data_IF_942699557838
#
_entry.id   IF_942699557838
#
_cell.length_a   1.000
_cell.length_b   1.000
_cell.length_c   1.000
_cell.angle_alpha   90.00
_cell.angle_beta   90.00
_cell.angle_gamma   90.00
#
_symmetry.space_group_name_H-M   'P 1'
#
loop_
_entity.id
_entity.type
_entity.pdbx_description
1 polymer ?
#
# COMPACT_ATOMS: atom_id res chain seq x y z
N UNK A 1 -13.38 25.59 -14.06
CA UNK A 1 -12.75 24.33 -14.00
C UNK A 1 -11.79 23.88 -14.55
N UNK A 2 -11.27 23.06 -13.13
CA UNK A 2 -9.94 22.04 -13.45
C UNK A 2 -10.10 20.98 -14.65
N UNK A 3 -9.46 21.38 -15.79
CA UNK A 3 -9.29 20.35 -16.72
C UNK A 3 -8.19 19.12 -16.43
N UNK A 4 -8.50 17.84 -16.61
CA UNK A 4 -7.71 17.05 -16.48
C UNK A 4 -7.52 16.48 -17.51
N UNK A 5 -6.75 15.77 -18.14
CA UNK A 5 -5.96 14.67 -19.43
C UNK A 5 -6.21 13.26 -19.03
N UNK A 6 -5.78 12.63 -19.65
CA UNK A 6 -5.84 11.17 -19.58
C UNK A 6 -4.72 10.65 -18.62
N UNK A 7 -3.34 11.51 -18.92
CA UNK A 7 -2.63 10.20 -18.03
C UNK A 7 -2.62 11.38 -16.65
N UNK A 8 -3.35 12.66 -16.58
CA UNK A 8 -3.84 13.07 -15.15
C UNK A 8 -4.61 12.17 -14.20
N UNK A 9 -5.41 11.19 -14.87
CA UNK A 9 -5.88 10.03 -14.67
C UNK A 9 -5.82 9.13 -14.70
N UNK A 10 -4.53 8.34 -15.95
CA UNK A 10 -4.29 7.35 -14.90
C UNK A 10 -3.66 7.23 -13.74
N UNK A 11 -2.59 8.35 -13.70
CA UNK A 11 -1.96 8.75 -12.60
C UNK A 11 -2.15 8.78 -11.00
N UNK A 12 -3.74 8.77 -11.29
CA UNK A 12 -4.57 8.38 -9.94
C UNK A 12 -4.89 7.03 -9.61
N UNK A 13 -4.19 5.83 -10.77
CA UNK A 13 -4.92 4.39 -10.54
C UNK A 13 -3.38 4.01 -9.93
N UNK A 14 -3.75 2.93 -8.42
CA UNK A 14 -2.99 2.21 -8.06
C UNK A 14 -3.34 0.75 -8.59
N UNK A 15 -2.80 0.11 -9.78
CA UNK A 15 -3.25 -0.88 -10.69
C UNK A 15 -2.76 -2.46 -9.70
N UNK A 16 -4.02 -2.82 -9.74
CA UNK A 16 -3.96 -4.02 -8.47
C UNK A 16 -3.67 -5.13 -8.47
N UNK A 17 -3.08 -5.92 -8.11
CA UNK A 17 -3.26 -7.36 -8.47
C UNK A 17 -2.91 -7.95 -6.69
N UNK A 18 -3.66 -8.38 -5.84
CA UNK A 18 -3.96 -9.36 -4.67
C UNK A 18 -4.25 -10.30 -4.75
N UNK A 19 -4.38 -11.24 -5.63
CA UNK A 19 -5.13 -12.36 -5.63
C UNK A 19 -4.03 -12.98 -5.23
N UNK A 20 -4.41 -14.35 -4.21
CA UNK A 20 -3.61 -14.61 -3.32
C UNK A 20 -2.85 -16.09 -3.98
N UNK A 21 -3.21 -16.12 -5.38
CA UNK A 21 -2.62 -17.16 -6.53
C UNK A 21 -1.84 -16.49 -7.86
N UNK A 22 -1.65 -15.17 -7.38
CA UNK A 22 -1.14 -14.16 -8.35
C UNK A 22 0.35 -14.89 -8.83
N UNK A 23 0.27 -15.71 -9.91
CA UNK A 23 2.13 -15.76 -10.50
C UNK A 23 3.18 -14.84 -10.85
N UNK A 24 3.97 -15.04 -11.10
CA UNK A 24 5.29 -14.06 -11.77
C UNK A 24 4.68 -13.35 -12.58
N UNK A 25 4.12 -14.45 -13.79
CA UNK A 25 3.51 -14.32 -14.66
C UNK A 25 2.65 -12.79 -14.91
N UNK A 26 1.62 -13.15 -13.69
CA UNK A 26 0.87 -12.52 -13.56
C UNK A 26 1.52 -10.87 -13.24
N UNK A 27 2.45 -10.99 -12.10
CA UNK A 27 3.33 -9.37 -11.78
C UNK A 27 4.04 -8.79 -13.28
N UNK A 28 4.37 -9.65 -14.19
CA UNK A 28 4.95 -9.06 -15.19
C UNK A 28 3.94 -8.70 -16.18
N UNK A 29 2.24 -8.97 -16.30
CA UNK A 29 1.03 -7.97 -17.04
C UNK A 29 0.81 -7.15 -16.75
N UNK A 30 0.96 -7.22 -15.04
CA UNK A 30 0.28 -5.97 -14.19
C UNK A 30 1.55 -4.65 -14.53
N UNK A 31 2.48 -4.95 -14.23
CA UNK A 31 4.04 -4.07 -14.65
C UNK A 31 3.97 -3.98 -15.64
N UNK A 32 3.09 -4.22 -16.79
CA UNK A 32 3.75 -4.09 -18.21
C UNK A 32 2.86 -3.19 -18.69
N UNK A 33 0.90 -3.68 -18.21
CA UNK A 33 0.27 -2.76 -18.17
C UNK A 33 0.47 -1.13 -17.49
N UNK A 34 0.73 -1.39 -16.38
CA UNK A 34 1.14 -0.20 -15.47
C UNK A 34 1.82 1.21 -16.50
N UNK A 35 3.10 0.64 -16.74
CA UNK A 35 4.05 0.92 -18.31
C UNK A 35 3.10 1.92 -19.21
N UNK A 36 2.37 1.16 -19.73
CA UNK A 36 1.31 1.30 -20.99
C UNK A 36 0.52 2.54 -20.87
N UNK A 37 0.05 2.28 -19.62
CA UNK A 37 -1.13 3.37 -19.18
C UNK A 37 -0.66 4.30 -18.45
N UNK A 38 0.50 3.94 -18.01
CA UNK A 38 1.38 5.11 -16.91
C UNK A 38 0.87 5.40 -16.04
N UNK A 39 0.14 4.16 -14.91
CA UNK A 39 -0.13 4.46 -13.89
C UNK A 39 0.45 4.95 -12.48
N UNK A 40 -0.33 5.45 -11.66
CA UNK A 40 0.79 5.55 -10.77
C UNK A 40 1.91 4.96 -9.90
N UNK A 41 1.14 3.67 -9.55
CA UNK A 41 1.35 2.95 -8.84
C UNK A 41 1.14 0.93 -9.00
N UNK A 42 1.94 0.00 -9.28
CA UNK A 42 1.05 -1.50 -8.47
C UNK A 42 1.02 -1.40 -7.29
N UNK A 43 -0.18 -2.03 -7.20
CA UNK A 43 -0.31 -2.25 -5.79
C UNK A 43 -0.51 -4.03 -6.00
N UNK A 44 0.52 -4.53 -4.67
CA UNK A 44 0.45 -6.18 -4.81
C UNK A 44 1.17 -6.20 -3.55
N UNK A 45 0.67 -7.76 -3.09
CA UNK A 45 1.22 -8.19 -2.11
C UNK A 45 2.86 -8.38 -2.02
N UNK A 46 2.95 -7.92 -0.30
CA UNK A 46 4.63 -7.68 -0.07
C UNK A 46 5.83 -8.74 -0.53
N UNK A 47 5.29 -10.00 -0.94
CA UNK A 47 6.50 -10.67 -1.16
C UNK A 47 6.76 -10.70 -2.89
N UNK A 48 5.68 -10.10 -3.40
CA UNK A 48 5.98 -9.80 -4.71
C UNK A 48 6.93 -8.21 -4.91
N UNK A 49 7.44 -7.72 -3.73
CA UNK A 49 8.30 -6.33 -4.10
C UNK A 49 9.22 -6.43 -4.74
N UNK A 50 10.27 -7.85 -5.02
CA UNK A 50 11.13 -7.39 -5.43
C UNK A 50 11.37 -7.88 -6.71
N UNK A 51 10.10 -8.71 -7.20
CA UNK A 51 9.84 -9.09 -8.80
C UNK A 51 9.64 -7.36 -9.59
N UNK A 52 8.13 -6.88 -8.71
CA UNK A 52 7.50 -5.98 -9.43
C UNK A 52 8.48 -4.87 -9.21
N UNK A 53 9.47 -4.61 -8.15
CA UNK A 53 10.58 -3.26 -8.41
C UNK A 53 11.54 -3.27 -9.58
N UNK A 54 11.88 -5.34 -9.54
CA UNK A 54 12.82 -4.99 -11.26
C UNK A 54 12.51 -4.42 -12.57
N UNK A 55 11.09 -4.92 -12.28
CA UNK A 55 9.99 -5.31 -13.18
C UNK A 55 9.63 -3.84 -14.04
N UNK A 56 9.57 -2.62 -12.92
CA UNK A 56 9.53 -1.16 -12.96
C UNK A 56 10.89 -0.31 -12.94
N UNK A 57 12.20 -0.57 -12.73
CA UNK A 57 13.40 -0.56 -12.91
C UNK A 57 13.19 0.63 -13.74
N UNK A 58 13.61 1.95 -13.47
CA UNK A 58 13.87 2.75 -14.30
C UNK A 58 12.20 3.64 -14.83
N UNK A 59 11.49 3.48 -14.13
CA UNK A 59 10.23 4.14 -14.44
C UNK A 59 9.94 5.21 -13.05
N UNK A 60 8.53 6.19 -13.48
CA UNK A 60 8.68 6.43 -11.97
C UNK A 60 6.68 5.93 -11.30
N UNK A 61 6.84 5.00 -11.78
CA UNK A 61 5.64 3.68 -11.26
C UNK A 61 6.52 3.27 -9.95
N UNK A 62 5.07 3.73 -8.82
CA UNK A 62 5.14 2.98 -7.33
C UNK A 62 5.28 1.17 -7.78
N UNK A 63 6.44 1.27 -6.42
CA UNK A 63 6.08 -0.83 -6.35
C UNK A 63 5.27 -0.78 -4.80
N UNK A 64 4.18 -0.83 -4.73
CA UNK A 64 2.78 -0.50 -3.50
C UNK A 64 2.64 -2.11 -2.82
N UNK A 65 3.44 -1.91 -1.77
CA UNK A 65 3.48 -3.53 -0.69
C UNK A 65 2.25 -3.39 -0.13
N UNK A 66 1.11 -4.41 -0.38
CA UNK A 66 -0.28 -4.44 0.96
C UNK A 66 0.30 -4.99 2.29
N UNK A 67 0.51 -3.86 3.47
CA UNK A 67 0.87 -4.51 4.70
C UNK A 67 -0.85 -4.72 5.30
N UNK A 68 -0.03 -6.25 6.27
CA UNK A 68 -1.39 -6.64 7.35
C UNK A 68 -2.75 -6.67 6.21
N UNK A 69 -2.82 -6.87 5.03
CA UNK A 69 -3.47 -6.47 4.34
C UNK A 69 -4.42 -8.39 4.01
N UNK A 70 -5.95 -8.40 3.87
CA UNK A 70 -6.66 -7.14 4.09
C UNK A 70 -7.08 -7.11 5.36
N UNK A 71 -6.73 -7.83 6.46
CA UNK A 71 -7.52 -7.91 7.92
C UNK A 71 -7.37 -6.89 9.16
N UNK A 72 -5.82 -6.37 8.70
CA UNK A 72 -5.02 -5.16 9.53
C UNK A 72 -5.45 -5.77 11.18
N UNK A 73 -4.79 -7.24 11.21
CA UNK A 73 -5.26 -7.93 12.53
C UNK A 73 -4.10 -8.70 12.90
N UNK A 74 -3.19 -7.88 12.51
CA UNK A 74 -1.66 -8.17 13.11
C UNK A 74 -1.07 -7.35 13.87
N UNK A 75 -0.10 -7.69 15.04
CA UNK A 75 0.46 -6.74 15.98
C UNK A 75 1.25 -5.30 15.15
N UNK A 76 1.68 -4.00 15.88
CA UNK A 76 2.11 -3.43 15.74
C UNK A 76 3.58 -3.63 15.38
N UNK A 77 4.22 -4.48 16.12
CA UNK A 77 5.64 -4.90 15.97
C UNK A 77 5.86 -5.42 14.21
N UNK A 78 4.52 -6.73 13.97
CA UNK A 78 4.51 -7.09 12.95
C UNK A 78 4.22 -6.45 11.75
N UNK A 79 3.89 -5.56 11.59
CA UNK A 79 3.29 -4.18 10.19
C UNK A 79 4.68 -3.75 10.44
N UNK A 80 4.99 -3.29 11.29
CA UNK A 80 6.65 -2.39 11.27
C UNK A 80 7.53 -3.26 10.37
N UNK A 81 7.59 -4.89 11.11
CA UNK A 81 8.86 -5.51 10.76
C UNK A 81 8.44 -5.81 9.07
N UNK A 82 7.12 -6.20 8.69
CA UNK A 82 6.37 -6.48 7.34
C UNK A 82 6.75 -5.15 6.41
N UNK A 83 6.64 -3.76 7.02
CA UNK A 83 6.93 -3.04 6.33
C UNK A 83 8.29 -2.60 5.84
N UNK A 84 9.26 -2.99 6.35
CA UNK A 84 10.87 -2.71 6.41
C UNK A 84 11.08 -3.84 5.67
N UNK A 85 10.89 -5.04 5.89
CA UNK A 85 10.91 -6.17 4.79
C UNK A 85 10.68 -5.82 3.18
N UNK A 86 9.45 -5.41 3.02
CA UNK A 86 8.83 -4.56 1.91
C UNK A 86 9.77 -3.75 1.15
N UNK A 87 10.29 -2.53 1.95
CA UNK A 87 10.80 -1.92 1.49
C UNK A 87 12.49 -2.01 1.16
N UNK A 88 12.97 -3.07 2.02
CA UNK A 88 14.25 -3.74 1.87
C UNK A 88 14.24 -4.75 0.41
N UNK A 89 13.17 -5.11 -0.08
CA UNK A 89 12.77 -5.78 -1.25
C UNK A 89 12.53 -5.04 -2.48
N UNK A 90 12.45 -3.63 -2.29
CA UNK A 90 12.23 -2.75 -3.07
C UNK A 90 10.86 -1.81 -3.29
N UNK A 91 10.33 -1.81 -2.76
CA UNK A 91 8.46 -1.30 -2.05
C UNK A 91 8.93 0.14 -1.92
N UNK A 92 8.75 1.06 -2.70
CA UNK A 92 8.25 2.40 -2.52
C UNK A 92 7.23 3.53 -2.27
N UNK A 93 6.15 2.27 -1.93
CA UNK A 93 5.00 2.40 -1.48
C UNK A 93 4.24 1.26 -0.69
N UNK A 94 4.30 1.76 0.49
CA UNK A 94 3.33 0.88 1.66
C UNK A 94 1.94 1.20 1.93
N UNK A 95 1.24 0.66 1.84
CA UNK A 95 -0.49 0.32 2.23
C UNK A 95 -0.66 -0.47 3.32
N UNK A 96 -1.12 0.11 4.12
CA UNK A 96 -1.08 -0.63 5.05
C UNK A 96 -2.78 -0.63 5.95
N UNK A 97 -3.06 -1.86 6.29
CA UNK A 97 -4.61 -1.74 7.04
C UNK A 97 -4.48 -1.72 8.04
N UNK A 98 -5.23 -0.19 8.34
CA UNK A 98 -5.67 -0.43 10.24
C UNK A 98 -6.09 -1.39 10.73
N UNK A 99 -5.62 -1.18 12.51
CA UNK A 99 -6.76 -1.96 12.95
C UNK A 99 -8.08 -1.85 13.81
N UNK A 100 -8.91 -2.44 12.75
CA UNK A 100 -10.49 -2.57 12.64
C UNK A 100 -10.90 -2.71 14.01
N UNK A 101 -10.04 -3.71 14.99
CA UNK A 101 -10.82 -4.22 16.20
C UNK A 101 -10.14 -2.63 17.17
N UNK A 102 -9.33 -2.15 16.95
CA UNK A 102 -8.87 -1.02 17.69
C UNK A 102 -9.06 0.10 17.51
N UNK A 103 -9.80 0.44 16.47
CA UNK A 103 -11.09 1.53 15.93
C UNK A 103 -12.44 1.24 16.24
N UNK A 104 -13.21 0.28 16.43
CA UNK A 104 -14.24 -0.47 16.97
C UNK A 104 -13.92 -0.15 18.45
N UNK A 105 -13.00 -0.72 19.29
CA UNK A 105 -12.95 0.00 20.88
C UNK A 105 -12.78 1.42 20.96
N UNK A 106 -12.56 2.40 20.13
CA UNK A 106 -12.15 3.72 20.05
C UNK A 106 -10.70 3.84 20.83
N UNK A 107 -10.10 2.94 20.86
CA UNK A 107 -8.32 2.83 21.36
C UNK A 107 -7.15 3.72 20.27
N UNK A 108 -7.90 4.98 20.17
CA UNK A 108 -7.20 5.90 19.11
C UNK A 108 -5.20 6.40 20.03
N UNK A 109 -4.89 6.17 21.13
CA UNK A 109 -4.06 5.84 21.41
C UNK A 109 -3.25 4.97 20.69
N UNK A 110 -3.85 3.36 20.63
CA UNK A 110 -2.78 2.77 19.75
C UNK A 110 -2.97 2.60 18.51
N UNK A 111 -4.02 3.36 17.47
CA UNK A 111 -4.21 3.63 16.24
C UNK A 111 -2.95 4.93 15.84
N UNK A 112 -2.73 5.91 17.24
CA UNK A 112 -1.75 6.74 16.95
C UNK A 112 -0.48 5.84 16.86
N UNK A 113 -0.29 4.78 17.71
CA UNK A 113 1.08 4.37 17.78
C UNK A 113 1.24 3.79 17.03
N UNK A 114 0.60 2.64 16.31
CA UNK A 114 0.21 1.97 15.06
C UNK A 114 1.07 3.00 13.85
N UNK A 115 -0.01 3.75 13.75
CA UNK A 115 0.76 4.66 12.61
C UNK A 115 1.59 5.58 12.38
N UNK A 116 2.19 6.02 13.45
CA UNK A 116 3.36 6.57 14.09
C UNK A 116 4.78 6.10 13.46
N UNK A 117 4.39 4.35 14.32
CA UNK A 117 5.66 3.33 13.98
C UNK A 117 6.06 2.92 12.40
N UNK A 118 4.56 3.09 12.14
CA UNK A 118 4.80 2.57 10.22
C UNK A 118 5.41 3.61 9.49
N UNK A 119 4.23 4.79 9.72
CA UNK A 119 5.32 6.17 9.18
C UNK A 119 6.60 6.48 9.40
N UNK A 120 7.20 6.27 10.30
CA UNK A 120 8.58 6.46 10.58
C UNK A 120 9.44 5.26 9.79
N UNK A 121 9.14 4.17 9.85
CA UNK A 121 9.77 3.10 9.41
C UNK A 121 9.64 3.43 7.49
N UNK A 122 8.55 4.06 6.96
CA UNK A 122 8.32 4.29 5.78
C UNK A 122 9.56 5.50 5.50
N UNK A 123 9.11 6.78 6.51
CA UNK A 123 9.81 7.94 6.11
C UNK A 123 11.53 7.71 6.35
N UNK A 124 11.88 6.83 7.23
CA UNK A 124 13.32 6.61 7.21
C UNK A 124 14.20 6.60 6.01
N UNK A 125 13.47 5.85 4.90
CA UNK A 125 13.86 5.20 3.84
C UNK A 125 13.15 6.61 2.35
N UNK A 126 12.32 7.14 2.83
CA UNK A 126 11.65 8.73 1.71
C UNK A 126 10.89 7.29 1.05
N UNK A 127 9.86 6.36 1.82
CA UNK A 127 9.37 5.62 1.47
C UNK A 127 7.35 6.59 1.77
N UNK A 128 6.66 6.64 0.47
CA UNK A 128 5.06 6.88 0.51
C UNK A 128 4.56 6.03 1.58
N UNK A 129 3.41 6.40 2.43
CA UNK A 129 2.94 5.62 3.29
C UNK A 129 1.34 5.98 3.31
N UNK A 130 0.33 5.11 2.81
CA UNK A 130 -0.98 5.04 2.80
C UNK A 130 -1.61 4.07 4.11
N UNK A 131 -2.27 4.57 4.68
CA UNK A 131 -3.57 3.81 5.84
C UNK A 131 -4.61 3.25 4.47
N UNK A 132 -4.81 2.09 4.82
CA UNK A 132 -6.32 1.76 4.03
C UNK A 132 -7.61 1.57 5.35
N UNK A 133 -8.51 2.65 5.41
CA UNK A 133 -8.85 2.34 6.60
C UNK A 133 -10.26 1.25 6.61
N UNK A 134 -10.65 0.74 4.99
CA UNK A 134 -11.84 -0.36 5.27
C UNK A 134 -12.64 0.50 5.31
N UNK A 135 -13.01 1.29 4.75
CA UNK A 135 -14.71 1.72 5.36
C UNK A 135 -15.79 1.48 5.59
N UNK A 136 -15.72 0.34 5.03
CA UNK A 136 -17.20 -0.69 5.13
C UNK A 136 -16.82 -1.23 6.30
N UNK A 137 -16.37 -1.22 7.35
CA UNK A 137 -16.14 -1.59 8.33
C UNK A 137 -16.93 -0.45 9.53
N UNK A 138 -16.62 0.59 8.76
CA UNK A 138 -16.58 2.47 9.69
C UNK A 138 -17.95 2.76 9.82
N UNK A 139 -18.65 3.28 10.54
CA UNK A 139 -19.22 4.34 10.77
C UNK A 139 -18.99 5.90 10.87
N UNK A 140 -19.25 6.71 10.47
CA UNK A 140 -19.48 8.18 10.04
C UNK A 140 -18.38 8.45 10.98
N UNK A 141 -18.77 8.38 12.52
CA UNK A 141 -17.47 9.29 13.37
C UNK A 141 -16.48 8.48 13.40
N UNK A 142 -16.42 7.06 13.14
CA UNK A 142 -14.99 6.92 13.04
C UNK A 142 -14.42 6.66 11.95
N UNK A 143 -14.96 7.20 11.15
CA UNK A 143 -14.17 7.75 9.63
C UNK A 143 -13.59 9.35 9.97
N UNK A 144 -14.18 10.05 10.65
CA UNK A 144 -13.94 11.50 11.01
C UNK A 144 -12.65 11.70 11.74
N UNK A 145 -12.61 10.67 13.15
CA UNK A 145 -12.49 10.55 14.44
C UNK A 145 -10.68 10.06 13.65
#
# INVERSE_FOLDING_TARGET
MKSYTLDDLARMIDHTNLHTDASPKDMEVLCNEAKEHHFAMVAINQVQSGLCAKLLEGTDIHTGAAISFPLGQTTIASKVFDTKDAIANGANEIDYVVNQTEVKASNWDYIKDEMSQIVAACHEKDVTCKVIFENCYLNDEEKIK
#
